data_IF_204191711144
#
_entry.id   IF_204191711144
#
_cell.length_a   1.000
_cell.length_b   1.000
_cell.length_c   1.000
_cell.angle_alpha   90.00
_cell.angle_beta   90.00
_cell.angle_gamma   90.00
#
_symmetry.space_group_name_H-M   'P 1'
#
loop_
_entity.id
_entity.type
_entity.pdbx_description
1 polymer ?
#
# COMPACT_ATOMS: atom_id res chain seq x y z
N UNK A 1 -15.23 -19.36 3.30
CA UNK A 1 -14.20 -19.21 2.24
C UNK A 1 -14.24 -18.42 0.89
N UNK A 2 -15.92 -18.58 0.25
CA UNK A 2 -16.21 -17.60 -1.12
C UNK A 2 -16.69 -15.84 0.03
N UNK A 3 -17.36 -16.72 1.08
CA UNK A 3 -17.97 -15.41 1.51
C UNK A 3 -16.69 -14.12 1.83
N UNK A 4 -15.55 -14.68 2.52
CA UNK A 4 -14.36 -14.16 3.16
C UNK A 4 -13.79 -13.39 1.78
N UNK A 5 -13.64 -14.26 0.69
CA UNK A 5 -12.95 -13.97 -0.36
C UNK A 5 -13.85 -12.86 -1.36
N UNK A 6 -14.65 -12.93 -1.30
CA UNK A 6 -15.92 -11.42 -1.97
C UNK A 6 -15.66 -10.58 -1.05
N UNK A 7 -15.66 -10.59 -0.03
CA UNK A 7 -15.78 -9.18 0.99
C UNK A 7 -14.32 -8.59 1.08
N UNK A 8 -13.31 -9.40 1.20
CA UNK A 8 -11.97 -8.68 0.75
C UNK A 8 -11.53 -8.03 -0.64
N UNK A 9 -12.43 -8.44 -1.32
CA UNK A 9 -12.48 -8.08 -3.14
C UNK A 9 -13.07 -6.42 -2.92
N UNK A 10 -14.38 -6.93 -2.44
CA UNK A 10 -15.00 -5.53 -2.48
C UNK A 10 -14.62 -4.73 -1.48
N UNK A 11 -14.12 -5.09 0.10
CA UNK A 11 -13.48 -3.53 0.51
C UNK A 11 -12.65 -3.17 -0.21
N UNK A 12 -11.60 -4.06 -0.83
CA UNK A 12 -10.65 -4.04 -1.63
C UNK A 12 -10.69 -2.69 -2.94
N UNK A 13 -11.99 -2.97 -3.58
CA UNK A 13 -12.80 -2.04 -4.58
C UNK A 13 -13.16 -0.90 -4.21
N UNK A 14 -13.81 -0.55 -3.35
CA UNK A 14 -14.97 0.33 -2.45
C UNK A 14 -13.27 1.13 -1.84
N UNK A 15 -12.11 0.57 -1.12
CA UNK A 15 -11.35 1.74 -1.11
C UNK A 15 -10.70 2.49 -1.63
N UNK A 16 -10.48 1.49 -2.97
CA UNK A 16 -10.18 2.36 -4.20
C UNK A 16 -10.84 3.33 -5.01
N UNK A 17 -12.22 2.87 -5.02
CA UNK A 17 -13.13 3.82 -4.91
C UNK A 17 -13.10 4.93 -4.12
N UNK A 18 -13.89 4.89 -3.00
CA UNK A 18 -13.62 5.92 -1.99
C UNK A 18 -12.66 6.78 -2.11
N UNK A 19 -10.85 6.45 -2.15
CA UNK A 19 -10.07 7.17 -2.37
C UNK A 19 -9.99 8.22 -3.65
N UNK A 20 -10.51 7.22 -5.05
CA UNK A 20 -10.67 8.26 -6.20
C UNK A 20 -11.76 9.16 -6.03
N UNK A 21 -13.01 9.03 -5.67
CA UNK A 21 -14.16 9.79 -5.86
C UNK A 21 -13.50 10.94 -4.96
N UNK A 22 -12.65 11.12 -3.40
CA UNK A 22 -12.97 11.83 -2.39
C UNK A 22 -11.35 12.19 -2.36
N UNK A 23 -9.80 11.88 -2.43
CA UNK A 23 -9.04 12.33 -2.60
C UNK A 23 -8.36 12.10 -3.68
N UNK A 24 -9.04 12.42 -5.38
CA UNK A 24 -8.08 11.84 -6.98
C UNK A 24 -7.24 13.15 -6.70
N UNK A 25 -7.19 14.35 -5.96
CA UNK A 25 -6.07 15.40 -6.77
C UNK A 25 -4.90 15.82 -5.33
N UNK A 26 -5.16 14.48 -4.67
CA UNK A 26 -4.20 14.72 -3.26
C UNK A 26 -3.08 14.16 -3.56
N UNK A 27 -1.64 13.75 -2.92
CA UNK A 27 -0.95 13.33 -2.92
C UNK A 27 -1.21 12.14 -1.96
N UNK A 28 -2.27 11.86 -0.92
CA UNK A 28 -2.86 10.89 -0.44
C UNK A 28 -3.78 9.67 -1.20
N UNK A 29 -4.10 10.46 -2.04
CA UNK A 29 -4.75 9.24 -3.03
C UNK A 29 -3.44 8.60 -3.92
N UNK A 30 -2.59 8.84 -4.20
CA UNK A 30 -1.43 7.95 -4.94
C UNK A 30 -0.89 7.00 -3.75
N UNK A 31 -0.35 7.48 -2.66
CA UNK A 31 -0.06 7.06 -1.35
C UNK A 31 -0.84 5.16 -0.98
N UNK A 32 -2.07 6.22 -0.71
CA UNK A 32 -3.14 4.83 -0.92
C UNK A 32 -3.29 3.68 -1.97
N UNK A 33 -3.42 4.04 -3.25
CA UNK A 33 -3.93 3.42 -4.08
C UNK A 33 -2.39 2.29 -4.68
N UNK A 34 -1.39 3.14 -4.64
CA UNK A 34 -0.23 2.38 -4.77
C UNK A 34 0.09 1.99 -3.57
N UNK A 35 0.26 1.80 -2.41
CA UNK A 35 0.87 1.03 -1.05
C UNK A 35 -0.24 -0.47 -1.29
N UNK A 36 -1.52 -0.22 -2.05
CA UNK A 36 -3.04 -1.23 -1.73
C UNK A 36 -2.40 -2.14 -2.76
N UNK A 37 -2.29 -1.14 -4.26
CA UNK A 37 -2.10 -2.23 -5.33
C UNK A 37 -0.82 -2.54 -5.64
N UNK A 38 0.48 -2.05 -5.58
CA UNK A 38 1.41 -1.65 -6.48
C UNK A 38 2.54 -2.47 -5.57
N UNK A 39 2.29 -2.04 -3.91
CA UNK A 39 2.73 -3.02 -2.65
C UNK A 39 1.99 -4.67 -2.55
N UNK A 40 0.60 -4.44 -2.30
CA UNK A 40 0.59 -5.93 -2.14
C UNK A 40 0.47 -6.84 -3.16
N UNK A 41 0.28 -6.12 -4.33
CA UNK A 41 0.35 -7.16 -5.21
C UNK A 41 1.67 -7.72 -5.48
N UNK A 42 3.17 -6.75 -5.65
CA UNK A 42 4.40 -7.12 -5.69
C UNK A 42 4.70 -8.18 -4.32
N UNK A 43 4.03 -7.87 -3.37
CA UNK A 43 4.54 -8.77 -1.87
C UNK A 43 3.68 -10.05 -2.11
N UNK A 44 2.77 -10.38 -2.91
CA UNK A 44 2.10 -11.81 -2.79
C UNK A 44 2.99 -12.44 -4.02
N UNK A 45 3.47 -11.66 -5.25
CA UNK A 45 4.13 -12.11 -6.23
C UNK A 45 5.57 -12.87 -5.27
N UNK A 46 6.27 -11.89 -4.78
CA UNK A 46 7.52 -11.83 -4.46
C UNK A 46 7.66 -12.89 -3.50
N UNK A 47 6.58 -12.87 -2.62
CA UNK A 47 6.22 -13.75 -1.49
C UNK A 47 6.05 -15.07 -1.84
N UNK A 48 5.95 -15.51 -2.67
CA UNK A 48 5.11 -16.89 -3.31
C UNK A 48 6.31 -17.31 -4.59
N UNK A 49 7.09 -16.36 -5.15
CA UNK A 49 7.81 -16.49 -5.89
C UNK A 49 9.42 -16.79 -5.69
N UNK A 50 9.88 -16.04 -4.72
CA UNK A 50 11.20 -16.30 -4.23
C UNK A 50 11.84 -16.93 -3.06
N UNK A 51 10.25 -17.60 -2.69
CA UNK A 51 10.41 -18.99 -1.40
C UNK A 51 11.08 -18.29 0.17
N UNK A 52 11.23 -17.36 0.37
CA UNK A 52 11.99 -17.03 1.20
C UNK A 52 12.17 -17.11 2.43
N UNK A 53 12.82 -16.70 3.75
CA UNK A 53 12.89 -16.34 5.14
C UNK A 53 11.69 -15.95 5.42
N UNK A 54 10.63 -16.92 6.43
CA UNK A 54 9.73 -16.11 6.95
C UNK A 54 9.78 -15.66 8.07
N UNK A 55 9.02 -14.60 8.39
CA UNK A 55 9.11 -13.53 9.21
C UNK A 55 8.86 -14.52 10.52
N UNK A 56 9.65 -14.33 11.76
CA UNK A 56 10.03 -14.68 12.66
C UNK A 56 8.29 -14.74 13.78
N UNK A 57 7.67 -13.69 13.43
CA UNK A 57 6.51 -13.57 13.76
C UNK A 57 5.45 -13.74 13.21
N UNK A 58 5.79 -14.08 12.05
CA UNK A 58 4.53 -13.85 10.82
C UNK A 58 4.63 -15.36 9.73
N UNK A 59 4.01 -16.42 10.22
CA UNK A 59 5.19 -17.34 9.31
C UNK A 59 4.30 -17.93 7.73
N UNK A 60 3.04 -16.72 7.51
CA UNK A 60 2.43 -16.84 5.92
C UNK A 60 2.92 -15.56 5.24
N UNK A 61 3.59 -14.91 5.80
CA UNK A 61 4.80 -13.66 4.96
C UNK A 61 5.93 -13.92 5.41
N UNK A 62 6.44 -12.98 4.25
CA UNK A 62 8.33 -13.57 4.03
C UNK A 62 8.85 -11.91 3.69
N UNK A 63 10.26 -12.27 4.31
CA UNK A 63 11.38 -10.97 4.10
C UNK A 63 11.19 -10.58 2.99
N UNK A 64 11.32 -10.90 1.85
CA UNK A 64 11.10 -10.68 0.11
C UNK A 64 9.67 -10.42 0.00
N UNK A 65 8.74 -10.40 0.43
CA UNK A 65 7.15 -10.03 0.21
C UNK A 65 7.18 -8.82 0.72
N UNK A 66 7.88 -8.55 2.07
CA UNK A 66 7.79 -7.15 2.90
C UNK A 66 8.51 -5.83 2.15
N UNK A 67 9.74 -7.02 1.60
CA UNK A 67 10.77 -5.90 1.22
C UNK A 67 10.16 -5.47 -0.38
N UNK A 68 10.00 -6.32 -0.97
CA UNK A 68 8.87 -6.20 -2.17
C UNK A 68 7.74 -5.08 -2.09
N UNK A 69 6.94 -5.23 -1.17
CA UNK A 69 6.10 -4.64 -1.27
C UNK A 69 6.46 -2.84 -0.96
N UNK A 70 6.98 -2.56 0.20
CA UNK A 70 8.16 -1.19 0.39
C UNK A 70 8.49 -0.67 -0.84
N UNK A 71 9.12 -1.35 -1.49
CA UNK A 71 9.72 -1.29 -2.99
C UNK A 71 9.15 -1.03 -3.93
N UNK A 72 7.98 -1.54 -4.75
CA UNK A 72 7.11 -1.26 -5.52
C UNK A 72 5.74 -0.33 -4.60
N UNK A 73 5.33 -0.13 -3.65
CA UNK A 73 4.58 0.87 -3.12
C UNK A 73 5.35 2.28 -3.33
N UNK A 74 6.60 2.59 -2.94
CA UNK A 74 7.54 3.91 -3.08
C UNK A 74 7.81 4.16 -4.66
N UNK A 75 8.25 3.02 -5.49
CA UNK A 75 8.38 2.84 -6.86
C UNK A 75 6.87 3.70 -7.79
N UNK A 76 6.14 3.11 -7.46
CA UNK A 76 4.85 3.35 -8.07
C UNK A 76 4.30 5.22 -7.84
N UNK A 77 4.35 5.15 -6.49
CA UNK A 77 4.16 6.36 -5.24
C UNK A 77 4.84 7.21 -6.66
N UNK A 78 6.29 7.21 -6.42
CA UNK A 78 6.98 8.30 -7.21
C UNK A 78 6.74 8.28 -8.80
N UNK A 79 6.45 7.31 -9.71
CA UNK A 79 5.96 7.70 -10.62
C UNK A 79 4.53 8.48 -11.23
N UNK A 80 3.57 8.04 -9.70
CA UNK A 80 2.26 8.78 -10.06
C UNK A 80 2.52 10.38 -9.82
N UNK A 81 3.36 10.48 -8.77
CA UNK A 81 3.79 11.67 -8.18
C UNK A 81 4.14 12.45 -9.59
N UNK A 82 5.08 11.84 -10.23
CA UNK A 82 5.84 13.02 -11.44
C UNK A 82 4.48 12.55 -12.66
N UNK A 83 4.25 11.74 -12.76
CA UNK A 83 2.58 12.13 -13.88
C UNK A 83 1.87 13.19 -13.43
N UNK A 84 1.30 12.95 -12.43
CA UNK A 84 0.30 13.94 -11.51
C UNK A 84 0.88 15.39 -11.97
N UNK A 85 1.99 15.78 -11.39
CA UNK A 85 3.15 17.32 -11.42
C UNK A 85 3.33 17.34 -12.97
N UNK A 86 3.47 16.27 -13.61
CA UNK A 86 3.37 16.74 -14.86
C UNK A 86 2.33 17.42 -15.67
N UNK A 87 0.82 16.83 -15.45
CA UNK A 87 -0.50 16.99 -15.23
C UNK A 87 -0.86 18.58 -14.88
N UNK A 88 0.18 19.09 -14.01
CA UNK A 88 -0.23 20.17 -13.14
C UNK A 88 -1.24 19.84 -12.33
N UNK A 89 -1.41 18.88 -11.93
CA UNK A 89 -2.20 18.53 -10.80
C UNK A 89 -1.77 18.62 -9.13
N UNK A 90 -0.41 18.56 -9.35
CA UNK A 90 0.12 18.41 -7.86
C UNK A 90 1.87 18.40 -7.92
N UNK A 91 2.14 19.43 -7.20
CA UNK A 91 3.51 20.15 -7.18
C UNK A 91 3.87 19.29 -6.36
N UNK A 92 5.42 18.56 -7.06
CA UNK A 92 6.13 17.68 -6.76
C UNK A 92 7.18 18.05 -5.88
N UNK A 93 7.43 17.81 -4.52
CA UNK A 93 8.19 18.57 -3.43
C UNK A 93 9.24 17.15 -2.59
N UNK A 94 10.52 17.25 -2.37
CA UNK A 94 11.21 16.39 -1.84
C UNK A 94 10.33 15.61 -0.49
N UNK A 95 9.61 16.69 0.53
CA UNK A 95 8.94 16.45 1.55
C UNK A 95 8.20 15.30 0.90
N UNK A 96 7.46 15.15 -0.03
CA UNK A 96 6.37 14.46 -0.69
C UNK A 96 6.96 12.71 -0.65
N UNK A 97 8.17 13.32 -1.59
CA UNK A 97 9.08 11.98 -1.71
C UNK A 97 9.50 10.91 -0.18
N UNK A 98 9.71 11.55 0.90
CA UNK A 98 9.66 11.71 1.93
C UNK A 98 8.48 10.45 2.39
N UNK A 99 7.27 11.85 2.79
CA UNK A 99 6.38 10.47 2.71
C UNK A 99 5.73 9.60 2.37
N UNK A 100 5.89 9.58 0.91
CA UNK A 100 5.73 8.06 0.43
C UNK A 100 6.73 7.41 0.54
N UNK A 101 8.11 7.62 0.67
CA UNK A 101 9.09 6.50 1.73
C UNK A 101 8.43 5.85 2.80
N UNK A 102 7.96 6.77 3.94
CA UNK A 102 7.66 6.62 5.16
C UNK A 102 6.30 5.47 5.31
N UNK A 103 5.64 6.16 4.05
CA UNK A 103 4.47 5.66 4.54
C UNK A 103 4.65 4.44 3.58
N UNK A 104 5.11 3.85 2.60
CA UNK A 104 5.88 2.52 2.12
C UNK A 104 5.89 1.51 3.38
N UNK A 105 6.72 2.37 3.73
CA UNK A 105 7.47 1.43 5.22
C UNK A 105 6.81 1.15 5.93
N UNK A 106 5.00 1.93 7.05
CA UNK A 106 4.40 1.56 7.20
C UNK A 106 3.52 0.59 6.96
N UNK A 107 3.38 0.95 5.37
CA UNK A 107 2.16 0.03 4.80
C UNK A 107 2.65 -1.35 4.85
N UNK A 108 4.09 -1.71 4.44
CA UNK A 108 5.07 -2.80 4.63
C UNK A 108 5.09 -3.42 5.72
N UNK A 109 5.41 -2.69 6.85
CA UNK A 109 5.17 -3.11 8.43
C UNK A 109 3.83 -3.69 8.82
N UNK A 110 2.71 -3.05 8.50
CA UNK A 110 1.30 -3.28 8.94
C UNK A 110 0.81 -4.60 7.68
N UNK A 111 1.24 -4.50 7.12
CA UNK A 111 1.47 -5.95 6.02
C UNK A 111 1.77 -6.94 6.65
N UNK A 112 3.05 -6.84 7.20
CA UNK A 112 4.27 -8.35 8.14
C UNK A 112 3.20 -8.57 9.54
N UNK A 113 2.40 -7.47 9.88
CA UNK A 113 2.13 -7.99 11.21
C UNK A 113 1.08 -8.84 11.47
N UNK A 114 0.61 -10.05 12.12
CA UNK A 114 -0.03 -10.80 12.03
C UNK A 114 -1.60 -10.50 12.68
N UNK A 115 -2.01 -9.23 12.20
CA UNK A 115 -3.46 -9.35 12.17
C UNK A 115 -4.26 -10.36 12.41
N UNK A 116 -5.68 -10.46 13.28
CA UNK A 116 -6.50 -11.30 13.35
C UNK A 116 -7.16 -11.51 11.91
N UNK A 117 -7.81 -12.66 11.72
CA UNK A 117 -8.44 -12.47 9.98
C UNK A 117 -10.06 -11.92 9.69
N UNK A 118 -10.15 -11.32 10.61
CA UNK A 118 -11.30 -10.31 10.71
C UNK A 118 -10.68 -9.03 10.11
N UNK A 119 -9.61 -8.63 10.45
CA UNK A 119 -8.95 -7.50 10.05
C UNK A 119 -8.12 -7.64 8.84
N UNK A 120 -8.49 -8.17 7.65
CA UNK A 120 -7.82 -8.62 6.64
C UNK A 120 -6.84 -7.20 6.12
N UNK A 121 -5.50 -7.95 5.93
CA UNK A 121 -4.38 -7.03 5.44
C UNK A 121 -4.69 -6.12 4.20
N UNK A 122 -6.09 -6.41 3.35
CA UNK A 122 -6.42 -5.24 2.62
C UNK A 122 -7.19 -4.57 2.84
N UNK A 123 -7.94 -4.11 4.53
CA UNK A 123 -7.99 -2.96 4.73
C UNK A 123 -7.47 -2.19 6.10
N UNK A 124 -6.31 -3.10 6.52
CA UNK A 124 -5.44 -1.92 7.91
C UNK A 124 -4.18 -1.71 6.86
N UNK A 125 -3.84 -1.90 5.64
CA UNK A 125 -2.79 -1.47 4.92
C UNK A 125 -3.45 -0.34 4.51
N UNK A 126 -4.83 0.07 3.52
CA UNK A 126 -5.18 1.34 2.73
C UNK A 126 -5.12 2.10 3.76
N UNK A 127 -5.74 2.22 5.62
CA UNK A 127 -6.27 2.94 6.32
C UNK A 127 -5.09 3.32 7.24
N UNK A 128 -3.87 2.32 7.22
CA UNK A 128 -2.60 3.04 7.89
C UNK A 128 -2.10 4.12 6.96
N UNK A 129 -1.92 3.64 6.04
CA UNK A 129 -1.18 4.14 4.40
C UNK A 129 -2.52 5.69 4.17
N UNK A 130 -3.59 5.59 4.49
CA UNK A 130 -4.20 7.09 4.63
C UNK A 130 -4.20 7.92 5.81
N UNK A 131 -3.94 7.33 6.48
CA UNK A 131 -3.71 7.74 8.27
C UNK A 131 -2.38 8.73 8.49
N UNK A 132 -1.45 7.88 7.86
CA UNK A 132 0.04 8.72 7.45
C UNK A 132 0.27 9.56 6.71
N UNK A 133 -0.24 9.32 5.46
CA UNK A 133 -0.50 10.39 4.41
C UNK A 133 -1.15 11.34 4.53
N UNK A 134 -2.37 11.18 5.62
CA UNK A 134 -2.92 12.33 6.34
C UNK A 134 -1.77 13.52 7.10
N UNK A 135 -0.84 12.84 7.47
CA UNK A 135 -0.16 13.52 8.58
C UNK A 135 1.34 13.97 7.78
N UNK A 136 1.95 12.84 6.94
CA UNK A 136 3.40 13.59 6.25
C UNK A 136 3.17 13.91 4.70
N UNK A 137 1.94 14.61 4.34
CA UNK A 137 1.56 15.07 2.41
C UNK A 137 0.51 15.71 2.64
#
# INVERSE_FOLDING_TARGET
>A
MFRDLVLACLAYALTIAFVTVFYWRTPLAIAAICSLCAGDGMADIAGRGFGGSKLPYNKSKTYAGTIAMAIAAFLASLLYMYYFSWLEYIEASPNMVLGFFLVSLVSALVESYPFPSILDDNLTVPLASMLLATFLL
#
